data_IF_128019501137
#
_entry.id   IF_128019501137
#
_cell.length_a   1.000
_cell.length_b   1.000
_cell.length_c   1.000
_cell.angle_alpha   90.00
_cell.angle_beta   90.00
_cell.angle_gamma   90.00
#
_symmetry.space_group_name_H-M   'P 1'
#
loop_
_entity.id
_entity.type
_entity.pdbx_description
1 polymer ?
#
# COMPACT_ATOMS: atom_id res chain seq x y z
N UNK A 1 45.41 -14.76 48.74
CA UNK A 1 44.27 -14.71 49.40
C UNK A 1 43.11 -14.28 49.04
N UNK A 2 42.12 -14.85 48.53
CA UNK A 2 40.71 -14.15 48.07
C UNK A 2 40.04 -13.63 49.11
N UNK A 3 39.96 -12.62 49.34
CA UNK A 3 39.05 -11.39 49.86
C UNK A 3 37.56 -11.90 49.50
N UNK A 4 36.73 -12.26 50.91
CA UNK A 4 35.30 -12.94 50.40
C UNK A 4 34.93 -11.41 50.47
N UNK A 5 34.65 -10.85 49.15
CA UNK A 5 33.72 -9.72 48.74
C UNK A 5 32.57 -9.45 49.50
N UNK A 6 32.30 -8.54 50.40
CA UNK A 6 31.42 -8.10 51.36
C UNK A 6 30.16 -7.72 50.50
N UNK A 7 29.33 -7.91 50.47
CA UNK A 7 28.27 -6.73 50.26
C UNK A 7 28.60 -5.29 50.36
N UNK A 8 29.11 -4.40 51.27
CA UNK A 8 29.67 -3.50 51.71
C UNK A 8 30.78 -3.28 50.16
N UNK A 9 31.76 -4.13 49.95
CA UNK A 9 32.72 -3.89 48.85
C UNK A 9 32.44 -3.45 47.58
N UNK A 10 31.00 -4.28 47.43
CA UNK A 10 30.90 -4.55 46.20
C UNK A 10 29.89 -2.86 45.92
N UNK A 11 29.30 -2.04 46.99
CA UNK A 11 28.93 -1.29 47.34
C UNK A 11 29.86 0.31 46.94
N UNK A 12 30.85 0.20 47.25
CA UNK A 12 32.08 0.47 47.60
C UNK A 12 32.49 1.22 45.93
N UNK A 13 33.14 -0.37 45.72
CA UNK A 13 33.37 -0.09 44.15
C UNK A 13 32.35 0.36 43.05
N UNK A 14 30.94 -0.04 43.47
CA UNK A 14 30.38 0.61 42.29
C UNK A 14 30.14 2.18 42.51
N UNK A 15 29.98 2.99 43.92
CA UNK A 15 30.18 4.30 43.92
C UNK A 15 31.13 4.98 43.17
N UNK A 16 32.47 3.81 43.23
CA UNK A 16 33.79 4.77 43.46
C UNK A 16 34.01 4.92 41.52
N UNK A 17 33.69 3.60 41.12
CA UNK A 17 33.41 3.47 39.27
C UNK A 17 32.27 4.39 38.76
N UNK A 18 31.62 5.22 40.03
CA UNK A 18 30.44 5.87 38.98
C UNK A 18 30.90 7.26 39.23
N UNK A 19 31.73 7.53 40.38
CA UNK A 19 32.43 9.30 40.42
C UNK A 19 33.31 9.09 39.27
N UNK A 20 34.33 7.87 39.04
CA UNK A 20 35.41 7.53 38.27
C UNK A 20 35.10 7.69 37.38
N UNK A 21 34.30 7.46 36.63
CA UNK A 21 33.68 7.19 35.43
C UNK A 21 33.09 8.85 34.68
N UNK A 22 32.02 9.45 35.55
CA UNK A 22 31.57 10.54 35.32
C UNK A 22 32.59 11.73 35.43
N UNK A 23 33.55 11.62 36.25
CA UNK A 23 34.00 12.88 36.40
C UNK A 23 33.42 14.08 36.80
N UNK A 24 32.42 14.10 37.51
CA UNK A 24 31.54 14.86 37.83
C UNK A 24 31.46 15.40 39.58
N UNK A 25 31.69 16.00 39.96
CA UNK A 25 30.85 15.87 41.93
C UNK A 25 29.49 16.07 41.81
N UNK A 26 29.56 14.90 42.88
CA UNK A 26 28.42 14.25 43.28
C UNK A 26 28.63 14.65 44.63
N UNK A 27 26.62 14.65 45.38
CA UNK A 27 26.35 14.75 46.71
C UNK A 27 25.59 13.18 46.81
N UNK A 28 24.80 12.96 47.91
CA UNK A 28 24.28 11.51 48.38
C UNK A 28 23.16 11.59 47.78
N UNK A 29 22.30 12.54 47.28
CA UNK A 29 20.99 12.39 46.51
C UNK A 29 21.16 11.72 44.98
N UNK A 30 21.92 12.58 44.63
CA UNK A 30 22.72 12.14 43.06
C UNK A 30 23.14 10.43 42.99
N UNK A 31 23.68 10.21 44.13
CA UNK A 31 24.39 8.86 44.39
C UNK A 31 22.87 7.94 44.41
N UNK A 32 21.57 8.07 45.22
CA UNK A 32 20.92 7.41 45.63
C UNK A 32 20.23 7.63 44.64
N UNK A 33 19.86 8.69 43.66
CA UNK A 33 19.28 8.56 42.41
C UNK A 33 19.90 7.70 41.04
N UNK A 34 21.27 7.59 41.34
CA UNK A 34 21.98 6.48 40.65
C UNK A 34 21.91 4.98 41.35
N UNK A 35 21.48 4.60 42.05
CA UNK A 35 21.32 3.07 42.83
C UNK A 35 20.15 3.52 43.90
N UNK A 36 18.42 3.95 43.09
CA UNK A 36 17.56 3.42 44.35
C UNK A 36 17.66 2.06 45.47
N UNK A 37 18.55 1.10 45.49
CA UNK A 37 18.70 -0.19 45.81
C UNK A 37 19.53 0.43 47.13
N UNK A 38 20.05 1.16 47.37
CA UNK A 38 21.04 1.59 48.24
C UNK A 38 20.19 2.54 49.11
N UNK A 39 20.22 2.43 50.02
CA UNK A 39 19.24 3.48 51.38
C UNK A 39 19.73 4.42 51.48
N UNK A 40 19.77 5.58 52.11
CA UNK A 40 20.76 6.96 52.28
C UNK A 40 21.03 6.59 53.25
N UNK A 41 21.09 5.99 54.31
CA UNK A 41 22.24 6.10 55.46
C UNK A 41 23.65 4.84 54.93
N UNK A 42 23.10 3.86 53.99
CA UNK A 42 23.97 2.68 53.46
C UNK A 42 24.63 4.06 52.46
N UNK A 43 24.50 5.11 51.60
CA UNK A 43 24.85 5.78 50.63
C UNK A 43 25.97 6.34 51.36
N UNK A 44 25.58 7.25 51.99
CA UNK A 44 26.11 8.59 52.92
C UNK A 44 27.37 8.07 53.85
N UNK A 45 26.98 6.60 54.62
CA UNK A 45 27.95 6.49 55.53
C UNK A 45 29.38 5.33 54.05
N UNK A 46 28.78 5.29 53.12
CA UNK A 46 29.98 4.42 52.34
C UNK A 46 30.79 5.96 51.41
N UNK A 47 30.04 6.63 51.38
CA UNK A 47 30.97 8.20 50.74
C UNK A 47 31.75 8.50 51.61
N UNK A 48 31.36 8.79 53.09
CA UNK A 48 32.23 9.02 54.23
C UNK A 48 33.67 7.87 54.34
N UNK A 49 33.19 6.85 54.27
CA UNK A 49 34.34 5.85 54.47
C UNK A 49 35.58 5.98 53.26
N UNK A 50 34.59 6.08 52.17
CA UNK A 50 35.86 6.13 50.84
C UNK A 50 36.50 7.81 50.74
N UNK A 51 35.61 8.65 51.30
CA UNK A 51 36.72 9.82 51.68
C UNK A 51 37.66 9.77 52.70
N UNK A 52 36.68 9.19 53.78
CA UNK A 52 38.18 9.19 54.79
C UNK A 52 39.49 8.05 54.59
N UNK A 53 39.15 6.70 53.92
CA UNK A 53 39.90 6.35 52.90
C UNK A 53 40.93 7.05 52.10
N UNK A 54 40.89 8.24 51.55
CA UNK A 54 41.39 8.73 50.40
C UNK A 54 41.40 8.33 49.08
N UNK A 55 40.19 7.76 48.93
CA UNK A 55 39.70 7.41 47.51
C UNK A 55 39.20 8.35 46.79
N UNK A 56 38.27 9.02 47.52
CA UNK A 56 37.58 10.54 46.94
C UNK A 56 38.31 11.97 47.94
N UNK A 57 38.09 13.14 46.52
CA UNK A 57 38.36 14.19 47.37
C UNK A 57 36.34 14.54 47.90
N UNK A 58 36.20 15.28 48.90
CA UNK A 58 35.07 15.64 49.41
C UNK A 58 35.85 16.98 49.75
N UNK A 59 34.25 17.79 50.33
CA UNK A 59 33.90 19.26 51.02
C UNK A 59 32.77 19.43 51.28
N UNK A 60 32.85 19.88 52.52
CA UNK A 60 31.36 20.16 53.10
C UNK A 60 31.06 21.36 53.18
N UNK A 61 29.73 21.88 52.87
CA UNK A 61 29.33 23.15 52.44
C UNK A 61 27.99 23.25 53.08
N UNK A 62 28.17 24.16 54.15
CA UNK A 62 27.21 24.45 55.54
C UNK A 62 26.66 23.14 55.48
N UNK A 63 25.38 22.49 54.89
CA UNK A 63 24.70 20.98 55.74
C UNK A 63 25.03 20.10 54.57
N UNK A 64 25.59 20.43 53.73
CA UNK A 64 25.78 18.99 52.53
C UNK A 64 27.32 19.10 52.28
N UNK A 65 27.56 17.79 52.08
CA UNK A 65 29.21 17.04 51.36
C UNK A 65 28.98 17.41 50.02
N UNK A 66 30.00 17.57 49.43
CA UNK A 66 30.24 16.72 47.96
C UNK A 66 31.29 16.28 47.55
N UNK A 67 31.17 15.16 47.02
CA UNK A 67 32.51 14.27 46.61
C UNK A 67 32.40 14.14 44.72
N UNK A 68 33.90 13.86 44.61
CA UNK A 68 34.46 14.25 43.25
C UNK A 68 35.64 13.24 43.37
N UNK A 69 36.12 12.55 42.44
CA UNK A 69 37.21 11.64 41.87
C UNK A 69 38.36 12.53 42.45
N UNK A 70 39.23 12.06 42.75
CA UNK A 70 40.44 12.65 42.95
C UNK A 70 41.65 13.26 41.90
N UNK A 71 41.60 14.38 41.34
CA UNK A 71 42.28 14.35 40.83
C UNK A 71 43.80 14.61 40.70
N UNK A 72 44.30 13.83 40.07
CA UNK A 72 46.23 13.62 40.38
C UNK A 72 46.00 14.30 38.95
N UNK A 73 47.07 15.83 39.53
CA UNK A 73 48.10 16.61 38.81
C UNK A 73 48.86 16.60 38.62
N UNK A 74 49.69 15.48 39.53
CA UNK A 74 51.08 15.36 39.31
C UNK A 74 51.95 14.58 38.20
N UNK A 75 53.19 14.72 37.60
CA UNK A 75 53.97 13.84 36.54
C UNK A 75 53.56 12.31 36.48
N UNK A 76 52.63 11.64 35.68
CA UNK A 76 52.77 10.57 35.68
C UNK A 76 54.47 9.55 35.58
N UNK A 77 54.40 8.58 36.30
CA UNK A 77 55.72 7.65 36.31
C UNK A 77 55.12 6.52 35.83
N UNK A 78 56.26 6.48 35.24
CA UNK A 78 56.33 5.18 34.67
C UNK A 78 57.07 3.90 36.26
N UNK A 79 56.95 2.59 35.70
CA UNK A 79 57.37 1.21 36.42
C UNK A 79 58.68 1.83 37.04
N UNK A 80 59.54 2.24 36.24
CA UNK A 80 61.06 3.31 36.35
C UNK A 80 60.71 3.92 37.56
N UNK A 81 60.17 4.73 37.95
CA UNK A 81 59.96 6.83 38.54
C UNK A 81 60.11 7.41 37.09
N UNK A 82 60.09 7.12 35.98
CA UNK A 82 60.33 8.53 34.97
C UNK A 82 59.14 9.04 34.70
N UNK A 83 59.32 10.18 34.59
CA UNK A 83 58.05 10.77 33.77
C UNK A 83 57.78 10.53 33.01
N UNK A 84 56.35 9.84 32.53
CA UNK A 84 55.71 9.39 31.29
C UNK A 84 55.62 10.68 30.47
N UNK A 85 56.05 10.66 29.00
CA UNK A 85 55.64 12.33 27.95
C UNK A 85 54.08 12.19 28.20
N UNK A 86 53.56 12.95 28.77
CA UNK A 86 51.98 13.16 28.36
C UNK A 86 52.27 14.29 26.87
N UNK A 87 51.08 13.52 25.91
CA UNK A 87 51.05 14.60 24.60
C UNK A 87 49.95 16.09 25.06
N UNK A 88 51.08 16.79 24.45
CA UNK A 88 50.68 18.31 24.42
C UNK A 88 49.00 18.43 24.16
N UNK A 89 48.58 19.39 24.73
CA UNK A 89 47.25 19.56 24.55
C UNK A 89 46.82 20.38 23.01
N UNK A 90 48.01 20.51 22.17
CA UNK A 90 48.10 20.87 20.47
C UNK A 90 48.01 19.66 19.72
N UNK A 91 48.97 18.10 20.37
CA UNK A 91 48.87 17.18 19.16
C UNK A 91 47.54 16.80 19.71
N UNK A 92 46.81 16.70 20.68
CA UNK A 92 45.71 16.43 20.78
C UNK A 92 44.45 16.85 20.34
N UNK A 93 44.52 18.21 20.48
CA UNK A 93 43.84 18.93 19.55
C UNK A 93 43.69 18.59 17.85
N UNK A 94 45.37 18.51 17.59
CA UNK A 94 45.77 18.05 15.94
C UNK A 94 45.27 16.78 15.89
N UNK A 95 45.22 15.42 16.41
CA UNK A 95 44.56 14.62 16.51
C UNK A 95 43.15 14.52 16.06
N UNK A 96 42.09 14.83 17.17
CA UNK A 96 40.50 15.13 17.18
C UNK A 96 40.34 16.25 15.72
N UNK A 97 40.91 16.95 15.39
CA UNK A 97 40.88 17.58 14.01
C UNK A 97 40.67 16.79 12.80
N UNK A 98 42.10 15.77 12.49
CA UNK A 98 42.03 14.48 12.07
C UNK A 98 41.20 13.74 12.04
N UNK A 99 41.11 12.90 13.25
CA UNK A 99 39.27 12.10 13.12
C UNK A 99 38.19 12.42 13.14
N UNK A 100 37.54 13.84 13.54
CA UNK A 100 36.42 14.73 13.02
C UNK A 100 36.60 14.76 11.89
N UNK A 101 37.57 15.36 11.01
CA UNK A 101 37.65 14.99 9.18
C UNK A 101 37.24 13.72 8.62
N UNK A 102 38.12 12.65 9.37
CA UNK A 102 38.03 11.00 8.80
C UNK A 102 36.26 10.93 9.13
N UNK A 103 35.69 11.38 10.64
CA UNK A 103 34.21 11.07 10.44
C UNK A 103 33.50 11.77 9.51
N UNK A 104 33.50 13.29 9.21
CA UNK A 104 33.05 14.00 8.37
C UNK A 104 33.30 13.26 6.80
N UNK A 105 33.85 12.31 6.52
CA UNK A 105 34.14 11.67 5.70
C UNK A 105 33.29 10.47 5.04
N UNK A 106 33.62 9.85 6.78
CA UNK A 106 32.90 8.78 6.68
C UNK A 106 31.08 8.82 6.75
N UNK A 107 31.02 9.98 7.39
CA UNK A 107 29.51 10.23 7.49
C UNK A 107 28.60 10.48 5.93
N UNK A 108 29.85 11.32 5.03
CA UNK A 108 29.02 11.59 3.83
C UNK A 108 29.00 10.54 2.80
N UNK A 109 29.73 9.49 3.08
CA UNK A 109 30.33 8.45 2.28
C UNK A 109 29.04 7.24 2.97
N UNK A 110 28.32 7.75 3.79
CA UNK A 110 27.42 6.36 4.37
C UNK A 110 26.40 7.00 3.59
N UNK A 111 26.11 8.59 3.45
CA UNK A 111 24.76 8.67 3.12
C UNK A 111 25.08 8.83 1.86
N UNK A 112 25.90 8.99 1.14
CA UNK A 112 25.61 8.34 -0.49
C UNK A 112 25.34 6.98 -0.71
N UNK A 113 26.54 6.25 0.01
CA UNK A 113 26.10 4.72 -0.15
C UNK A 113 24.48 4.27 0.35
N UNK A 114 23.89 4.85 1.32
CA UNK A 114 22.42 4.71 1.34
C UNK A 114 21.58 4.91 0.57
N UNK A 115 22.08 6.19 -0.16
CA UNK A 115 21.37 6.59 -1.30
C UNK A 115 21.24 5.88 -2.71
N UNK A 116 22.47 5.47 -2.78
CA UNK A 116 22.08 4.25 -3.88
C UNK A 116 21.99 3.23 -3.69
N UNK A 117 22.42 2.34 -2.29
CA UNK A 117 21.47 1.42 -1.87
C UNK A 117 19.52 1.53 -2.17
N UNK A 118 19.16 2.32 -2.15
CA UNK A 118 17.30 2.65 -2.13
C UNK A 118 17.53 2.64 -3.22
N UNK A 119 18.24 3.46 -4.62
CA UNK A 119 17.64 3.89 -5.73
C UNK A 119 18.04 2.42 -6.23
N UNK A 120 18.79 1.27 -5.88
CA UNK A 120 18.96 0.14 -6.54
C UNK A 120 17.90 -0.47 -6.02
N UNK A 121 17.62 -0.65 -5.13
CA UNK A 121 16.19 -1.48 -4.53
C UNK A 121 15.00 -1.27 -4.57
N UNK A 122 14.88 0.14 -5.16
CA UNK A 122 13.49 0.59 -6.18
C UNK A 122 13.62 0.33 -7.34
N UNK A 123 15.04 -0.24 -8.00
CA UNK A 123 14.93 -0.88 -9.19
C UNK A 123 13.99 -2.23 -9.25
N UNK A 124 13.35 -2.18 -10.19
CA UNK A 124 12.92 -4.30 -10.33
C UNK A 124 14.40 -4.59 -10.95
N UNK A 125 14.36 -5.85 -10.34
CA UNK A 125 15.67 -7.06 -10.71
C UNK A 125 15.20 -7.30 -12.10
N UNK A 126 16.30 -7.56 -12.52
CA UNK A 126 16.47 -8.23 -14.54
C UNK A 126 15.56 -9.04 -14.35
N UNK A 127 15.21 -9.77 -13.84
CA UNK A 127 14.54 -11.06 -13.85
C UNK A 127 12.83 -10.47 -13.80
N UNK A 128 12.55 -9.21 -13.31
CA UNK A 128 11.39 -9.10 -12.59
C UNK A 128 10.86 -8.10 -14.41
N UNK A 129 11.67 -6.86 -14.69
CA UNK A 129 11.64 -6.66 -15.78
C UNK A 129 11.43 -7.52 -17.59
N UNK A 130 12.16 -8.96 -17.20
CA UNK A 130 12.25 -9.72 -18.08
C UNK A 130 11.08 -10.37 -17.88
N UNK A 131 10.05 -10.41 -17.43
CA UNK A 131 9.39 -11.13 -17.08
C UNK A 131 7.75 -10.09 -17.45
N UNK A 132 8.03 -8.94 -16.94
CA UNK A 132 7.13 -7.40 -17.70
C UNK A 132 7.30 -7.41 -18.72
N UNK A 133 8.17 -7.52 -19.43
CA UNK A 133 8.78 -7.17 -21.17
C UNK A 133 7.68 -8.43 -21.40
N UNK A 134 8.04 -9.49 -20.95
CA UNK A 134 7.86 -10.93 -21.58
C UNK A 134 5.60 -10.82 -21.65
N UNK A 135 5.31 -10.36 -20.35
CA UNK A 135 3.72 -9.93 -20.47
C UNK A 135 2.98 -8.79 -21.26
N UNK A 136 3.85 -8.11 -21.49
CA UNK A 136 3.64 -6.81 -22.13
C UNK A 136 3.67 -7.12 -23.76
N UNK A 137 4.88 -7.89 -24.22
CA UNK A 137 4.97 -8.62 -25.47
C UNK A 137 3.43 -9.40 -25.53
N UNK A 138 3.02 -10.58 -25.02
CA UNK A 138 2.51 -10.92 -25.30
C UNK A 138 0.55 -10.67 -25.15
N UNK A 139 0.78 -9.06 -24.41
CA UNK A 139 -1.00 -8.18 -24.32
C UNK A 139 -1.12 -7.82 -25.26
N UNK A 140 0.43 -7.37 -26.08
CA UNK A 140 0.53 -6.53 -27.44
C UNK A 140 -0.04 -7.64 -28.65
N UNK A 141 0.74 -8.99 -28.39
CA UNK A 141 -0.21 -9.45 -29.54
C UNK A 141 -1.23 -9.77 -29.74
N UNK A 142 -1.93 -10.49 -28.63
CA UNK A 142 -3.66 -10.34 -28.07
C UNK A 142 -4.14 -9.39 -28.82
N UNK A 143 -3.68 -7.48 -28.26
CA UNK A 143 -4.64 -6.75 -28.98
C UNK A 143 -4.05 -7.04 -30.70
N UNK A 144 -3.15 -6.64 -31.21
CA UNK A 144 -2.84 -6.51 -32.41
C UNK A 144 -3.85 -8.01 -33.03
N UNK A 145 -4.09 -9.07 -32.41
CA UNK A 145 -4.84 -10.14 -33.05
C UNK A 145 -6.35 -9.38 -33.46
N UNK A 146 -6.51 -9.14 -31.76
CA UNK A 146 -8.13 -8.95 -32.04
C UNK A 146 -7.92 -7.38 -33.02
N UNK A 147 -7.49 -6.97 -32.83
CA UNK A 147 -7.56 -5.07 -33.42
C UNK A 147 -7.52 -6.09 -35.28
N UNK A 148 -6.71 -6.71 -35.74
CA UNK A 148 -6.93 -7.40 -36.88
C UNK A 148 -8.21 -8.01 -37.13
N UNK A 149 -8.60 -8.90 -36.44
CA UNK A 149 -10.18 -9.49 -36.10
C UNK A 149 -11.34 -7.89 -36.61
N UNK A 150 -11.22 -7.16 -35.80
CA UNK A 150 -12.41 -6.15 -35.98
C UNK A 150 -12.29 -5.50 -37.25
N UNK A 151 -10.81 -5.24 -37.85
CA UNK A 151 -10.71 -4.43 -39.09
C UNK A 151 -11.11 -5.64 -40.42
N UNK A 152 -11.15 -7.07 -40.44
CA UNK A 152 -12.09 -7.54 -41.45
C UNK A 152 -13.22 -8.04 -41.36
N UNK A 153 -13.37 -7.64 -40.22
CA UNK A 153 -15.28 -7.15 -39.98
C UNK A 153 -15.68 -5.59 -40.78
N UNK A 154 -16.99 -5.96 -41.44
CA UNK A 154 -17.62 -4.80 -42.16
C UNK A 154 -18.20 -4.11 -41.15
N UNK A 155 -17.65 -2.78 -40.52
CA UNK A 155 -17.91 -2.05 -39.44
C UNK A 155 -18.75 -1.40 -40.07
N UNK A 156 -19.93 -1.60 -39.27
CA UNK A 156 -20.97 -0.53 -40.09
C UNK A 156 -21.01 0.98 -38.83
N UNK A 157 -20.75 1.86 -39.74
CA UNK A 157 -20.80 3.50 -39.34
C UNK A 157 -21.95 3.60 -38.33
N UNK A 158 -21.68 4.14 -37.67
CA UNK A 158 -23.01 4.62 -36.50
C UNK A 158 -23.89 5.43 -37.08
N UNK A 159 -23.88 6.25 -38.60
CA UNK A 159 -24.43 6.41 -39.35
C UNK A 159 -24.75 5.91 -40.59
N UNK A 160 -24.84 4.38 -41.08
CA UNK A 160 -25.25 3.10 -41.70
C UNK A 160 -26.14 3.15 -41.16
N UNK A 161 -25.81 2.75 -39.15
CA UNK A 161 -27.38 1.91 -38.87
C UNK A 161 -27.70 3.12 -38.35
N UNK A 162 -27.74 4.39 -38.37
CA UNK A 162 -28.66 5.33 -37.83
C UNK A 162 -29.65 4.60 -39.00
N UNK A 163 -29.17 5.39 -40.33
CA UNK A 163 -29.96 5.04 -41.71
C UNK A 163 -30.43 4.05 -41.85
N UNK A 164 -29.88 3.01 -41.28
CA UNK A 164 -30.61 1.13 -41.69
C UNK A 164 -31.95 1.29 -40.28
N UNK A 165 -31.68 1.62 -39.05
CA UNK A 165 -33.11 1.86 -38.24
C UNK A 165 -34.25 2.46 -38.41
N UNK A 166 -33.64 3.95 -39.11
CA UNK A 166 -34.99 5.00 -39.63
C UNK A 166 -35.62 3.96 -40.89
N UNK A 167 -34.95 3.75 -41.75
CA UNK A 167 -35.59 2.63 -42.83
C UNK A 167 -36.69 1.81 -42.39
N UNK A 168 -35.75 1.06 -41.82
CA UNK A 168 -37.11 -0.53 -40.90
C UNK A 168 -37.74 0.20 -40.34
N UNK A 169 -37.44 1.20 -39.48
CA UNK A 169 -38.96 2.20 -39.07
C UNK A 169 -40.15 2.89 -39.99
N UNK A 170 -39.71 3.00 -41.19
CA UNK A 170 -40.34 3.91 -42.41
C UNK A 170 -41.22 2.45 -42.92
N UNK A 171 -40.30 1.63 -43.00
CA UNK A 171 -41.14 0.16 -43.78
C UNK A 171 -42.01 -0.31 -43.12
N UNK A 172 -42.26 -0.37 -41.41
CA UNK A 172 -42.36 -1.03 -40.60
C UNK A 172 -43.95 0.00 -40.48
N UNK A 173 -43.84 1.40 -40.46
CA UNK A 173 -45.09 2.26 -40.31
C UNK A 173 -45.82 2.35 -41.60
N UNK A 174 -45.35 1.88 -42.97
CA UNK A 174 -45.90 1.95 -43.87
C UNK A 174 -46.70 0.55 -43.70
N UNK A 175 -46.33 -0.55 -43.40
CA UNK A 175 -47.11 -2.41 -43.31
C UNK A 175 -47.97 -2.16 -42.27
N UNK A 176 -48.09 -1.38 -41.01
CA UNK A 176 -49.06 -1.20 -40.22
C UNK A 176 -50.47 -0.27 -40.86
N UNK A 177 -49.97 0.95 -41.28
CA UNK A 177 -51.11 1.58 -42.35
C UNK A 177 -51.61 0.95 -43.74
N UNK A 178 -50.58 0.28 -44.49
CA UNK A 178 -50.93 -0.59 -45.58
C UNK A 178 -51.80 -1.76 -45.22
N UNK A 179 -51.47 -2.42 -43.86
CA UNK A 179 -52.70 -3.41 -43.54
C UNK A 179 -53.75 -3.19 -42.67
N UNK A 180 -53.88 -1.74 -41.96
CA UNK A 180 -55.23 -0.88 -41.50
C UNK A 180 -55.62 -0.89 -42.84
N UNK A 181 -55.61 -0.53 -43.93
CA UNK A 181 -56.35 0.22 -44.58
C UNK A 181 -56.96 -0.67 -45.33
N UNK A 182 -56.27 -1.96 -45.80
CA UNK A 182 -56.57 -3.16 -46.47
C UNK A 182 -58.15 -3.54 -45.76
N UNK A 183 -57.78 -3.80 -44.42
CA UNK A 183 -58.63 -4.05 -43.72
C UNK A 183 -59.92 -3.70 -43.71
N UNK A 184 -60.02 -1.90 -43.24
CA UNK A 184 -61.12 -0.90 -43.51
C UNK A 184 -62.24 -1.40 -44.83
N UNK A 185 -61.42 -1.65 -45.99
CA UNK A 185 -62.03 -1.77 -47.38
C UNK A 185 -62.41 -2.87 -47.20
N UNK A 186 -61.78 -3.70 -47.13
CA UNK A 186 -62.56 -5.82 -46.91
C UNK A 186 -63.45 -5.93 -45.86
N UNK A 187 -63.70 -4.75 -45.15
CA UNK A 187 -64.62 -4.97 -44.10
C UNK A 187 -66.08 -4.06 -44.57
N UNK A 188 -65.83 -2.89 -45.46
CA UNK A 188 -67.14 -2.17 -45.79
C UNK A 188 -67.40 -2.95 -47.09
N UNK A 189 -66.37 -3.85 -48.12
CA UNK A 189 -66.90 -4.69 -48.81
C UNK A 189 -67.91 -6.11 -48.46
N UNK A 190 -67.40 -6.36 -47.31
CA UNK A 190 -68.11 -7.64 -46.88
C UNK A 190 -69.14 -7.25 -46.33
N UNK A 191 -69.51 -5.85 -45.75
CA UNK A 191 -70.86 -5.85 -45.03
C UNK A 191 -71.84 -5.61 -46.04
N UNK A 192 -70.95 -4.50 -46.96
CA UNK A 192 -72.02 -4.86 -48.43
C UNK A 192 -72.62 -6.06 -49.70
N UNK A 193 -71.58 -6.90 -48.84
CA UNK A 193 -71.68 -8.48 -49.86
C UNK A 193 -72.17 -9.76 -48.82
N UNK A 194 -73.34 -10.39 -48.83
CA UNK A 194 -73.45 -11.46 -48.39
C UNK A 194 -72.96 -13.08 -48.35
N UNK A 195 -71.31 -12.44 -48.99
CA UNK A 195 -70.45 -13.38 -49.31
C UNK A 195 -69.62 -13.55 -47.85
N UNK A 196 -68.87 -14.83 -47.39
CA UNK A 196 -68.23 -15.16 -46.12
C UNK A 196 -66.64 -14.42 -47.07
N UNK A 197 -65.97 -14.09 -45.84
CA UNK A 197 -64.50 -13.33 -46.09
C UNK A 197 -63.55 -14.80 -46.99
N UNK A 198 -63.78 -16.39 -46.80
CA UNK A 198 -62.67 -16.98 -46.98
C UNK A 198 -63.39 -17.05 -48.83
N UNK A 199 -64.81 -16.70 -49.01
CA UNK A 199 -65.41 -17.30 -50.47
C UNK A 199 -64.57 -15.85 -51.13
N UNK A 200 -64.70 -14.68 -50.55
CA UNK A 200 -64.32 -13.45 -51.36
C UNK A 200 -62.66 -13.47 -51.23
N UNK A 201 -62.01 -14.25 -50.52
CA UNK A 201 -60.57 -14.10 -50.29
C UNK A 201 -60.05 -15.21 -51.90
N UNK A 202 -60.87 -16.25 -51.71
CA UNK A 202 -61.12 -17.45 -52.98
C UNK A 202 -61.58 -16.49 -54.41
N UNK A 203 -62.12 -15.53 -54.57
CA UNK A 203 -62.56 -15.09 -55.44
C UNK A 203 -61.96 -14.07 -56.25
N UNK A 204 -61.23 -13.08 -55.06
CA UNK A 204 -60.34 -12.19 -55.51
C UNK A 204 -58.56 -12.75 -55.66
N UNK A 205 -58.33 -13.40 -55.04
CA UNK A 205 -56.99 -14.10 -54.94
C UNK A 205 -56.38 -13.37 -53.72
N UNK A 206 -56.16 -12.88 -52.89
CA UNK A 206 -55.72 -12.26 -52.10
C UNK A 206 -54.87 -13.32 -50.53
N UNK A 207 -53.62 -12.88 -50.32
CA UNK A 207 -53.12 -13.74 -49.67
C UNK A 207 -52.85 -12.69 -48.20
N UNK A 208 -52.55 -13.68 -46.97
CA UNK A 208 -52.77 -12.57 -45.35
C UNK A 208 -51.21 -13.04 -44.97
N UNK A 209 -50.78 -12.33 -44.63
CA UNK A 209 -49.15 -12.33 -43.52
C UNK A 209 -49.08 -13.86 -43.32
N UNK A 210 -50.41 -14.13 -42.49
CA UNK A 210 -50.01 -15.90 -41.81
C UNK A 210 -49.75 -16.85 -42.65
N UNK A 211 -50.84 -16.55 -44.42
CA UNK A 211 -50.74 -17.38 -45.14
C UNK A 211 -49.13 -17.87 -46.08
N UNK A 212 -48.46 -16.59 -45.69
CA UNK A 212 -47.31 -16.47 -46.21
C UNK A 212 -46.24 -16.49 -45.00
N UNK A 213 -47.02 -16.76 -44.05
CA UNK A 213 -46.20 -17.10 -42.63
C UNK A 213 -45.33 -15.92 -42.29
N UNK A 214 -45.37 -14.46 -42.50
CA UNK A 214 -44.75 -13.74 -42.15
C UNK A 214 -45.12 -12.91 -41.19
N UNK A 215 -44.05 -12.91 -40.04
CA UNK A 215 -44.70 -12.08 -38.90
C UNK A 215 -44.28 -10.60 -38.98
N UNK A 216 -44.99 -9.73 -38.34
CA UNK A 216 -44.70 -8.17 -38.58
C UNK A 216 -42.86 -8.19 -37.76
N UNK A 217 -41.86 -7.19 -38.04
CA UNK A 217 -41.20 -6.98 -37.73
C UNK A 217 -41.54 -5.84 -36.28
N UNK A 218 -41.27 -6.40 -34.98
CA UNK A 218 -41.03 -5.93 -33.81
C UNK A 218 -40.53 -4.47 -33.54
N UNK A 219 -41.38 -3.86 -33.19
CA UNK A 219 -40.76 -2.06 -32.53
C UNK A 219 -40.23 -2.24 -31.90
N UNK A 220 -38.66 -1.90 -32.48
CA UNK A 220 -38.22 -1.98 -31.48
C UNK A 220 -37.43 -0.69 -31.03
N UNK A 221 -38.07 0.29 -31.49
CA UNK A 221 -38.37 1.93 -30.60
C UNK A 221 -38.61 1.81 -29.43
N UNK A 222 -39.54 0.77 -28.79
CA UNK A 222 -39.92 0.54 -27.13
C UNK A 222 -38.90 -0.13 -26.85
N UNK A 223 -38.50 0.01 -25.09
CA UNK A 223 -37.61 -0.60 -24.80
C UNK A 223 -38.08 -2.06 -24.39
N UNK A 224 -37.61 -3.58 -24.76
CA UNK A 224 -37.98 -4.44 -24.69
C UNK A 224 -39.01 -5.14 -23.61
N UNK A 225 -39.21 -4.49 -22.32
CA UNK A 225 -40.12 -4.31 -21.33
C UNK A 225 -41.44 -4.61 -21.44
N UNK A 226 -42.17 -4.13 -22.93
CA UNK A 226 -43.47 -3.74 -23.33
C UNK A 226 -43.61 -5.07 -24.47
N UNK A 227 -42.82 -6.05 -24.92
CA UNK A 227 -42.89 -7.07 -26.08
C UNK A 227 -44.05 -7.76 -25.25
N UNK A 228 -45.38 -8.10 -25.08
CA UNK A 228 -46.17 -9.12 -24.52
C UNK A 228 -45.73 -10.54 -25.07
N UNK A 229 -44.97 -11.25 -24.72
CA UNK A 229 -44.90 -13.06 -25.64
C UNK A 229 -46.58 -12.92 -25.52
N UNK A 230 -47.06 -12.94 -26.36
CA UNK A 230 -48.44 -13.94 -26.47
C UNK A 230 -48.19 -15.38 -27.05
N UNK A 231 -48.16 -15.95 -25.67
CA UNK A 231 -47.95 -17.55 -25.31
C UNK A 231 -48.70 -18.44 -26.97
N UNK A 232 -48.09 -19.11 -27.04
CA UNK A 232 -48.37 -20.67 -27.64
C UNK A 232 -47.24 -21.34 -26.33
N UNK A 233 -47.99 -22.46 -25.80
CA UNK A 233 -47.86 -23.09 -24.97
C UNK A 233 -46.46 -24.32 -26.19
N UNK A 234 -45.29 -24.66 -25.25
CA UNK A 234 -44.33 -25.56 -25.68
C UNK A 234 -43.97 -26.30 -24.84
N UNK A 235 -43.80 -27.66 -24.08
CA UNK A 235 -43.91 -28.57 -23.16
C UNK A 235 -42.99 -28.59 -22.45
N UNK A 236 -42.69 -28.12 -20.88
CA UNK A 236 -40.96 -28.26 -20.23
C UNK A 236 -41.00 -29.40 -19.40
N UNK A 237 -40.25 -30.20 -19.71
CA UNK A 237 -39.92 -31.71 -19.00
C UNK A 237 -39.21 -31.56 -17.82
N UNK A 238 -39.26 -30.80 -17.11
CA UNK A 238 -38.98 -31.10 -15.37
C UNK A 238 -39.96 -30.93 -14.42
N UNK A 239 -40.47 -31.77 -14.36
CA UNK A 239 -41.41 -32.07 -13.23
C UNK A 239 -39.88 -32.98 -11.94
N UNK A 240 -39.32 -31.59 -11.41
CA UNK A 240 -38.86 -32.28 -9.81
C UNK A 240 -39.88 -32.97 -9.32
N UNK A 241 -39.91 -33.66 -8.93
CA UNK A 241 -40.17 -34.57 -7.48
C UNK A 241 -39.63 -33.98 -6.10
N UNK A 242 -40.54 -33.31 -5.58
CA UNK A 242 -39.87 -33.23 -3.99
C UNK A 242 -41.06 -33.36 -3.39
N UNK A 243 -40.73 -34.40 -2.17
CA UNK A 243 -41.22 -34.56 -1.09
C UNK A 243 -43.02 -34.96 -1.31
#
# INVERSE_FOLDING_TARGET
MSKKITKKDEVEENILNLINKANRPYNYQMIEAAFPSMGKTQIVKTLKSLGEQGKLTFKEYNKAIIYWRIQDTGPKLDEQGYEIPQESIHDLNRKLDGINRQLEVEQDTLKSLISQSKQLNNQLSDEQIQKEVNQLSTENKELESKLLTFQTKEIMSDKDKQRLDDTIKKARSEWVKRKALFRDILDQVLERSNKKKKDLQEDIGWETDEDLKIQMIPDYSKPLSQQTLSSTNDESPFKKQKK
#
